data_IF_658734831402
#
_entry.id   IF_658734831402
#
_cell.length_a   1.000
_cell.length_b   1.000
_cell.length_c   1.000
_cell.angle_alpha   90.00
_cell.angle_beta   90.00
_cell.angle_gamma   90.00
#
_symmetry.space_group_name_H-M   'P 1'
#
loop_
_entity.id
_entity.type
_entity.pdbx_description
1 polymer ?
#
# COMPACT_ATOMS: atom_id res chain seq x y z
N UNK A 1 -94.00 -21.12 -29.52
CA UNK A 1 -93.23 -19.73 -29.05
C UNK A 1 -91.72 -20.61 -28.24
N UNK A 2 -91.97 -21.65 -27.32
CA UNK A 2 -90.99 -22.51 -26.82
C UNK A 2 -89.66 -22.35 -27.80
N UNK A 3 -89.70 -22.95 -28.62
CA UNK A 3 -88.95 -23.80 -29.55
C UNK A 3 -87.88 -22.56 -30.22
N UNK A 4 -88.86 -21.54 -30.46
CA UNK A 4 -87.87 -20.51 -31.46
C UNK A 4 -86.83 -19.99 -30.12
N UNK A 5 -87.50 -19.31 -29.46
CA UNK A 5 -86.56 -18.87 -28.37
C UNK A 5 -85.55 -19.72 -28.10
N UNK A 6 -85.22 -20.97 -28.11
CA UNK A 6 -84.30 -22.33 -27.43
C UNK A 6 -83.49 -22.02 -28.79
N UNK A 7 -84.08 -21.65 -30.11
CA UNK A 7 -82.95 -21.84 -31.89
C UNK A 7 -82.18 -20.04 -31.28
N UNK A 8 -83.07 -19.34 -30.88
CA UNK A 8 -82.18 -18.11 -31.07
C UNK A 8 -81.38 -18.07 -30.14
N UNK A 9 -81.66 -18.63 -28.77
CA UNK A 9 -80.45 -18.69 -27.52
C UNK A 9 -79.66 -19.69 -27.85
N UNK A 10 -79.68 -20.72 -28.57
CA UNK A 10 -78.58 -21.25 -29.21
C UNK A 10 -78.01 -20.44 -30.26
N UNK A 11 -78.45 -20.04 -31.33
CA UNK A 11 -77.66 -18.90 -32.52
C UNK A 11 -76.71 -18.37 -31.64
N UNK A 12 -77.39 -17.21 -30.49
CA UNK A 12 -76.71 -16.64 -29.76
C UNK A 12 -75.29 -16.94 -28.80
N UNK A 13 -75.83 -18.44 -28.40
CA UNK A 13 -74.58 -18.75 -27.74
C UNK A 13 -73.24 -19.55 -28.97
N UNK A 14 -73.62 -19.48 -29.87
CA UNK A 14 -72.86 -20.42 -31.04
C UNK A 14 -71.79 -18.60 -31.54
N UNK A 15 -72.68 -17.69 -31.91
CA UNK A 15 -71.87 -16.37 -32.20
C UNK A 15 -71.13 -15.93 -30.96
N UNK A 16 -71.51 -16.04 -30.21
CA UNK A 16 -70.44 -16.10 -28.75
C UNK A 16 -69.78 -16.76 -28.68
N UNK A 17 -69.67 -18.29 -29.00
CA UNK A 17 -68.35 -18.87 -28.66
C UNK A 17 -67.72 -18.42 -30.14
N UNK A 18 -68.03 -18.31 -30.84
CA UNK A 18 -67.13 -17.94 -32.35
C UNK A 18 -66.62 -16.96 -32.42
N UNK A 19 -66.74 -16.03 -31.27
CA UNK A 19 -66.68 -14.15 -31.32
C UNK A 19 -65.47 -14.53 -30.16
N UNK A 20 -65.52 -15.60 -29.37
CA UNK A 20 -64.71 -15.52 -28.20
C UNK A 20 -63.35 -16.67 -28.83
N UNK A 21 -63.29 -17.66 -29.67
CA UNK A 21 -62.73 -18.42 -30.01
C UNK A 21 -61.82 -17.45 -31.33
N UNK A 22 -62.25 -16.46 -32.18
CA UNK A 22 -61.93 -16.13 -32.47
C UNK A 22 -60.99 -14.78 -31.98
N UNK A 23 -61.24 -14.08 -31.04
CA UNK A 23 -60.76 -13.24 -30.37
C UNK A 23 -59.45 -14.30 -29.45
N UNK A 24 -59.64 -15.30 -28.68
CA UNK A 24 -58.76 -15.78 -28.63
C UNK A 24 -57.24 -16.32 -30.06
N UNK A 25 -58.06 -16.74 -30.68
CA UNK A 25 -57.18 -16.68 -32.01
C UNK A 25 -56.05 -15.90 -32.09
N UNK A 26 -56.79 -14.74 -31.66
CA UNK A 26 -56.07 -13.30 -32.46
C UNK A 26 -54.89 -13.05 -31.13
N UNK A 27 -55.48 -12.67 -30.24
CA UNK A 27 -54.57 -13.13 -28.92
C UNK A 27 -53.08 -13.77 -29.07
N UNK A 28 -53.70 -15.30 -29.50
CA UNK A 28 -52.40 -16.32 -29.89
C UNK A 28 -51.56 -15.71 -30.68
N UNK A 29 -52.04 -15.10 -31.88
CA UNK A 29 -51.35 -14.71 -32.94
C UNK A 29 -50.04 -13.60 -32.98
N UNK A 30 -51.16 -12.74 -32.45
CA UNK A 30 -50.22 -11.59 -31.98
C UNK A 30 -49.56 -11.82 -30.51
N UNK A 31 -49.32 -12.81 -29.76
CA UNK A 31 -48.81 -13.50 -28.99
C UNK A 31 -47.13 -14.07 -29.82
N UNK A 32 -47.73 -15.02 -30.66
CA UNK A 32 -46.43 -15.75 -31.06
C UNK A 32 -45.51 -14.40 -32.15
N UNK A 33 -46.43 -14.07 -32.87
CA UNK A 33 -45.82 -13.48 -33.88
C UNK A 33 -44.55 -12.04 -33.14
N UNK A 34 -45.35 -11.50 -31.40
CA UNK A 34 -43.83 -11.00 -30.15
C UNK A 34 -43.02 -11.60 -29.99
N UNK A 35 -42.77 -12.91 -30.34
CA UNK A 35 -42.13 -13.84 -29.61
C UNK A 35 -40.45 -14.03 -30.28
N UNK A 36 -40.54 -13.65 -31.92
CA UNK A 36 -39.31 -13.51 -32.45
C UNK A 36 -38.35 -12.37 -31.83
N UNK A 37 -38.99 -11.29 -31.33
CA UNK A 37 -38.43 -10.04 -30.80
C UNK A 37 -37.71 -10.08 -29.04
N UNK A 38 -38.78 -10.91 -28.69
CA UNK A 38 -38.07 -11.97 -27.33
C UNK A 38 -37.05 -12.59 -27.58
N UNK A 39 -36.76 -13.16 -28.59
CA UNK A 39 -35.69 -14.11 -28.33
C UNK A 39 -34.46 -13.27 -28.77
N UNK A 40 -34.89 -12.38 -29.84
CA UNK A 40 -33.36 -11.50 -30.12
C UNK A 40 -33.23 -10.99 -28.91
N UNK A 41 -33.79 -10.83 -28.18
CA UNK A 41 -33.27 -9.59 -27.29
C UNK A 41 -33.14 -11.04 -26.05
N UNK A 42 -33.11 -11.96 -25.75
CA UNK A 42 -32.29 -12.92 -24.94
C UNK A 42 -31.23 -13.48 -25.82
N UNK A 43 -30.69 -13.35 -26.83
CA UNK A 43 -29.91 -13.62 -27.81
C UNK A 43 -28.59 -12.59 -27.47
N UNK A 44 -29.69 -11.27 -27.36
CA UNK A 44 -28.18 -10.17 -27.17
C UNK A 44 -27.91 -10.38 -25.89
N UNK A 45 -28.91 -10.63 -24.74
CA UNK A 45 -28.06 -10.51 -23.16
C UNK A 45 -27.57 -11.90 -23.27
N UNK A 46 -27.91 -12.96 -23.83
CA UNK A 46 -26.74 -13.88 -23.78
C UNK A 46 -25.07 -13.56 -24.47
N UNK A 47 -25.03 -13.11 -25.69
CA UNK A 47 -23.60 -12.53 -25.73
C UNK A 47 -23.08 -11.80 -24.58
N UNK A 48 -23.40 -10.58 -24.14
CA UNK A 48 -23.26 -9.53 -22.95
C UNK A 48 -22.97 -10.60 -21.68
N UNK A 49 -23.87 -11.78 -21.29
CA UNK A 49 -23.76 -12.12 -20.37
C UNK A 49 -21.98 -13.25 -20.45
N UNK A 50 -22.01 -13.86 -21.76
CA UNK A 50 -21.00 -14.45 -22.42
C UNK A 50 -19.74 -13.52 -22.10
N UNK A 51 -19.54 -12.33 -22.27
CA UNK A 51 -18.52 -11.33 -22.58
C UNK A 51 -17.99 -11.24 -20.92
N UNK A 52 -19.49 -10.76 -20.29
CA UNK A 52 -18.97 -10.29 -18.98
C UNK A 52 -18.35 -11.82 -18.34
N UNK A 53 -18.80 -12.83 -18.73
CA UNK A 53 -18.25 -13.98 -17.59
C UNK A 53 -16.45 -14.31 -18.13
N UNK A 54 -16.34 -13.99 -19.38
CA UNK A 54 -14.96 -14.22 -19.62
C UNK A 54 -14.07 -13.22 -19.10
N UNK A 55 -14.59 -11.88 -19.51
CA UNK A 55 -14.11 -10.85 -18.75
C UNK A 55 -13.57 -11.15 -17.35
N UNK A 56 -14.51 -11.82 -16.43
CA UNK A 56 -14.18 -12.31 -14.94
C UNK A 56 -13.49 -13.04 -14.65
N UNK A 57 -13.51 -13.91 -15.44
CA UNK A 57 -12.19 -15.48 -15.43
C UNK A 57 -11.25 -14.71 -15.49
N UNK A 58 -10.65 -13.63 -16.48
CA UNK A 58 -9.50 -13.46 -16.83
C UNK A 58 -8.96 -12.36 -15.62
N UNK A 59 -10.23 -11.63 -15.14
CA UNK A 59 -9.74 -10.88 -13.63
C UNK A 59 -9.27 -11.71 -12.54
N UNK A 60 -9.58 -12.76 -12.20
CA UNK A 60 -9.54 -14.46 -11.45
C UNK A 60 -8.69 -14.87 -11.81
N UNK A 61 -7.72 -14.37 -12.77
CA UNK A 61 -6.46 -15.00 -13.43
C UNK A 61 -5.77 -13.48 -12.36
N UNK A 62 -5.67 -13.11 -12.78
CA UNK A 62 -5.02 -11.85 -11.93
C UNK A 62 -5.30 -12.00 -10.63
N UNK A 63 -5.85 -12.33 -9.99
CA UNK A 63 -6.11 -12.17 -8.52
C UNK A 63 -5.07 -13.41 -8.16
N UNK A 64 -5.54 -14.40 -8.76
CA UNK A 64 -4.42 -16.01 -8.73
C UNK A 64 -3.09 -15.43 -8.28
N UNK A 65 -2.58 -14.44 -9.52
CA UNK A 65 -1.23 -13.84 -9.63
C UNK A 65 -0.92 -13.24 -8.64
N UNK A 66 -1.70 -12.00 -7.92
CA UNK A 66 -1.38 -11.52 -7.25
C UNK A 66 -1.32 -12.30 -5.84
N UNK A 67 -2.21 -13.11 -5.57
CA UNK A 67 -2.59 -13.81 -4.51
C UNK A 67 -0.95 -15.04 -4.06
N UNK A 68 -0.29 -15.33 -5.14
CA UNK A 68 0.79 -15.76 -5.40
C UNK A 68 2.04 -14.95 -4.38
N UNK A 69 1.74 -14.07 -5.27
CA UNK A 69 2.90 -12.60 -5.11
C UNK A 69 3.09 -12.43 -3.21
N UNK A 70 1.49 -11.98 -3.22
CA UNK A 70 1.42 -11.42 -1.66
C UNK A 70 1.82 -12.78 -0.96
N UNK A 71 1.79 -13.96 -1.12
CA UNK A 71 2.08 -14.87 -0.35
C UNK A 71 4.06 -15.23 0.05
N UNK A 72 4.47 -14.83 -1.37
CA UNK A 72 6.20 -14.91 -1.54
C UNK A 72 6.45 -13.33 -0.39
N UNK A 73 6.22 -12.66 -0.45
CA UNK A 73 6.01 -11.12 0.21
C UNK A 73 5.89 -11.24 1.68
N UNK A 74 4.49 -12.20 1.83
CA UNK A 74 4.59 -12.41 3.46
C UNK A 74 5.92 -13.66 3.70
N UNK A 75 6.05 -14.12 3.06
CA UNK A 75 7.10 -15.31 3.77
C UNK A 75 8.60 -14.13 3.96
N UNK A 76 8.78 -13.70 2.59
CA UNK A 76 9.99 -12.67 2.57
C UNK A 76 10.14 -11.71 3.70
N UNK A 77 8.53 -11.48 4.50
CA UNK A 77 8.53 -10.19 5.19
C UNK A 77 8.71 -10.90 6.50
N UNK A 78 8.65 -12.50 6.75
CA UNK A 78 8.74 -13.23 7.64
C UNK A 78 10.29 -13.81 8.17
N UNK A 79 11.00 -13.77 7.22
CA UNK A 79 12.20 -14.29 7.49
C UNK A 79 13.02 -13.21 7.79
N UNK A 80 12.57 -11.64 7.34
CA UNK A 80 13.01 -10.29 7.53
C UNK A 80 13.18 -10.38 9.07
N UNK A 81 11.55 -10.27 9.37
CA UNK A 81 11.20 -9.92 11.13
C UNK A 81 12.58 -11.35 12.02
N UNK A 82 12.84 -12.49 11.45
CA UNK A 82 13.38 -13.39 12.13
C UNK A 82 14.84 -13.10 12.28
N UNK A 83 15.62 -12.27 11.13
CA UNK A 83 16.91 -11.85 11.03
C UNK A 83 16.66 -10.58 12.02
N UNK A 84 16.08 -10.12 11.94
CA UNK A 84 15.73 -8.39 12.68
C UNK A 84 15.68 -8.76 14.09
N UNK A 85 15.16 -9.89 14.44
CA UNK A 85 14.89 -10.29 15.90
C UNK A 85 16.13 -10.89 16.31
N UNK A 86 17.26 -11.60 15.88
CA UNK A 86 18.86 -12.39 15.93
C UNK A 86 19.52 -10.88 15.99
N UNK A 87 19.48 -9.75 14.98
CA UNK A 87 20.16 -8.54 15.28
C UNK A 87 19.74 -8.12 16.56
N UNK A 88 18.91 -8.06 16.72
CA UNK A 88 18.61 -6.81 18.08
C UNK A 88 18.62 -7.79 19.40
N UNK A 89 18.76 -9.36 19.53
CA UNK A 89 19.40 -9.84 20.11
C UNK A 89 21.18 -9.76 20.18
N UNK A 90 21.62 -9.66 19.78
CA UNK A 90 22.98 -10.07 19.37
C UNK A 90 23.53 -8.15 19.65
N UNK A 91 22.49 -6.69 19.27
CA UNK A 91 22.95 -5.59 19.92
C UNK A 91 22.99 -5.73 21.25
N UNK A 92 21.89 -6.20 21.99
CA UNK A 92 21.61 -6.59 23.69
C UNK A 92 22.79 -7.24 24.01
N UNK A 93 23.37 -8.39 23.71
CA UNK A 93 24.52 -9.18 24.41
C UNK A 93 24.93 -7.89 24.13
N UNK A 94 25.70 -7.38 22.80
CA UNK A 94 26.56 -6.05 22.64
C UNK A 94 26.79 -5.46 23.48
N UNK A 95 25.49 -4.38 24.03
CA UNK A 95 25.37 -3.42 24.72
C UNK A 95 25.79 -4.03 26.44
N UNK A 96 24.86 -5.11 26.93
CA UNK A 96 25.58 -5.26 28.03
C UNK A 96 27.01 -5.83 28.43
N UNK A 97 28.06 -6.27 26.98
CA UNK A 97 29.16 -6.82 27.11
C UNK A 97 30.25 -5.08 27.07
N UNK A 98 29.55 -4.27 26.62
CA UNK A 98 30.21 -2.67 26.59
C UNK A 98 29.68 -2.56 28.16
N UNK A 99 28.41 -2.46 28.47
CA UNK A 99 28.69 -2.26 30.23
C UNK A 99 29.20 -2.35 31.08
N UNK A 100 29.91 -3.89 30.91
CA UNK A 100 30.46 -4.57 31.93
C UNK A 100 31.87 -4.14 31.84
N UNK A 101 32.36 -3.70 29.96
CA UNK A 101 33.71 -2.93 30.33
C UNK A 101 33.87 -2.11 30.66
N UNK A 102 32.71 -0.89 30.64
CA UNK A 102 32.80 0.39 31.48
C UNK A 102 33.12 0.29 33.02
N UNK A 103 32.27 -1.08 33.74
CA UNK A 103 32.65 -0.91 34.70
C UNK A 103 34.26 -1.50 35.12
N UNK A 104 35.04 -2.15 34.20
CA UNK A 104 36.26 -2.32 34.19
C UNK A 104 37.48 -1.12 34.21
N UNK A 105 36.79 -0.39 33.08
CA UNK A 105 37.37 0.79 32.99
C UNK A 105 37.47 1.78 34.43
N UNK A 106 36.23 1.92 34.99
CA UNK A 106 35.83 2.92 36.24
C UNK A 106 36.71 2.19 37.08
N UNK A 107 36.83 1.01 37.27
CA UNK A 107 37.66 0.70 38.31
C UNK A 107 39.12 0.69 38.16
N UNK A 108 39.70 0.73 37.24
CA UNK A 108 41.17 0.65 36.68
C UNK A 108 41.15 2.18 37.00
N UNK A 109 40.14 3.19 36.33
CA UNK A 109 40.60 4.84 36.65
C UNK A 109 40.68 5.19 38.58
N UNK A 110 39.75 4.44 38.85
CA UNK A 110 39.87 4.59 40.38
C UNK A 110 41.39 3.75 41.10
N UNK A 111 41.83 2.79 40.15
CA UNK A 111 43.04 2.21 40.64
C UNK A 111 44.13 3.35 40.55
N UNK A 112 44.20 3.91 39.14
CA UNK A 112 45.41 4.93 39.15
C UNK A 112 45.26 6.27 39.54
N UNK A 113 43.92 6.68 40.29
CA UNK A 113 43.91 7.69 40.74
C UNK A 113 44.32 8.18 42.53
N UNK A 114 44.00 6.34 42.93
CA UNK A 114 45.19 5.89 43.73
C UNK A 114 46.09 5.83 44.53
N UNK A 115 47.19 5.75 42.96
CA UNK A 115 48.28 5.57 42.93
C UNK A 115 48.94 6.82 42.40
N UNK A 116 48.42 7.56 41.72
CA UNK A 116 48.47 9.38 41.71
C UNK A 116 48.15 10.11 43.24
N UNK A 117 47.42 9.84 43.91
CA UNK A 117 47.33 10.05 44.96
C UNK A 117 48.72 9.67 46.27
N UNK A 118 49.43 8.06 45.87
CA UNK A 118 50.50 8.19 46.80
C UNK A 118 51.87 8.44 46.37
N UNK A 119 51.80 8.85 44.65
CA UNK A 119 52.86 9.56 44.45
C UNK A 119 53.03 10.79 44.48
N UNK A 120 52.14 11.57 44.88
CA UNK A 120 51.71 12.78 45.30
C UNK A 120 52.41 13.00 47.47
N UNK A 121 51.61 12.22 48.03
CA UNK A 121 52.04 12.07 49.18
C UNK A 121 54.05 12.03 49.18
N UNK A 122 54.57 10.91 48.80
CA UNK A 122 55.41 10.50 48.79
C UNK A 122 56.74 12.03 48.15
N UNK A 123 55.64 12.49 47.13
CA UNK A 123 56.69 13.78 46.92
C UNK A 123 57.05 14.76 48.03
N UNK A 124 55.32 14.72 48.48
CA UNK A 124 55.16 15.74 49.40
C UNK A 124 56.56 15.75 50.87
N UNK A 125 56.13 14.38 50.93
CA UNK A 125 57.38 13.53 52.20
C UNK A 125 58.57 13.79 51.79
N UNK A 126 58.86 13.93 50.61
CA UNK A 126 60.72 13.98 50.04
C UNK A 126 60.97 14.76 49.79
N UNK A 127 59.75 16.04 49.71
CA UNK A 127 60.17 17.60 49.97
C UNK A 127 60.35 18.02 50.84
N UNK A 128 59.96 17.50 52.10
CA UNK A 128 60.57 18.00 53.38
C UNK A 128 61.42 17.29 53.77
N UNK A 129 61.72 16.27 53.42
CA UNK A 129 63.27 15.51 53.75
C UNK A 129 64.33 16.46 52.60
N UNK A 130 64.36 16.70 51.65
CA UNK A 130 65.41 17.40 50.89
C UNK A 130 65.04 19.05 51.89
N UNK A 131 64.84 19.42 51.94
CA UNK A 131 64.68 20.85 53.12
C UNK A 131 65.39 20.59 54.27
N UNK A 132 65.01 19.22 55.06
CA UNK A 132 65.72 19.07 56.17
C UNK A 132 67.16 18.76 56.04
N UNK A 133 68.05 18.11 54.81
CA UNK A 133 69.09 17.47 54.53
C UNK A 133 69.62 18.82 53.98
N UNK A 134 69.31 19.86 53.14
CA UNK A 134 69.55 21.26 52.95
C UNK A 134 70.35 21.85 53.88
N UNK A 135 69.51 21.68 55.07
CA UNK A 135 69.94 22.85 56.34
C UNK A 135 70.95 21.97 57.05
N UNK A 136 70.74 20.73 57.00
CA UNK A 136 71.79 19.84 57.78
C UNK A 136 73.49 20.04 56.96
N UNK A 137 73.29 20.16 55.78
CA UNK A 137 74.76 20.79 54.84
C UNK A 137 75.06 21.30 54.76
N UNK A 138 74.27 22.87 55.35
CA UNK A 138 74.45 23.97 55.25
C UNK A 138 75.40 24.10 56.77
N UNK A 139 75.05 23.48 57.82
CA UNK A 139 75.39 23.38 59.06
C UNK A 139 77.14 22.70 59.35
N UNK A 140 77.01 21.46 58.27
CA UNK A 140 78.13 20.55 57.83
C UNK A 140 79.34 21.78 57.42
N UNK A 141 78.94 22.60 56.05
CA UNK A 141 79.47 23.75 55.69
C UNK A 141 80.01 24.40 56.46
N UNK A 142 79.73 25.07 57.24
CA UNK A 142 79.68 25.99 58.44
C UNK A 142 81.39 25.19 59.32
N UNK A 143 80.78 23.87 59.73
CA UNK A 143 82.09 23.34 60.71
C UNK A 143 83.06 22.42 59.96
N UNK A 144 82.63 22.49 58.43
CA UNK A 144 84.11 22.46 58.03
C UNK A 144 84.92 23.40 57.38
N UNK A 145 84.22 24.64 56.94
CA UNK A 145 84.98 25.79 57.21
C UNK A 145 85.64 27.02 58.36
N UNK A 146 85.01 26.16 59.54
CA UNK A 146 85.86 26.37 60.94
C UNK A 146 87.20 25.27 60.87
N UNK A 147 86.82 24.20 60.92
CA UNK A 147 88.28 23.04 60.79
C UNK A 147 89.03 23.89 60.11
N UNK A 148 88.97 24.48 58.48
CA UNK A 148 90.03 24.60 58.15
C UNK A 148 90.43 25.90 58.43
N UNK A 149 89.75 27.13 58.74
CA UNK A 149 90.63 28.16 59.62
C UNK A 149 91.42 27.77 61.18
N UNK A 150 91.23 26.77 61.61
CA UNK A 150 91.93 26.19 62.38
C UNK A 150 93.09 25.13 62.51
N UNK A 151 92.46 24.75 60.98
CA UNK A 151 93.90 23.98 60.29
C UNK A 151 94.85 24.80 59.84
N UNK A 152 94.58 26.22 59.45
CA UNK A 152 95.35 27.18 58.53
C UNK A 152 95.68 27.95 60.04
N UNK A 153 95.10 28.45 61.19
CA UNK A 153 95.71 28.42 61.85
C UNK A 153 97.18 27.47 62.40
N UNK A 154 96.61 26.30 62.74
CA UNK A 154 97.36 25.24 63.45
C UNK A 154 98.77 25.54 62.52
N UNK A 155 98.61 25.69 61.50
CA UNK A 155 100.06 25.60 60.05
C UNK A 155 100.83 26.50 60.24
N UNK A 156 99.81 28.01 60.65
CA UNK A 156 100.82 28.95 60.63
C UNK A 156 101.84 28.83 62.21
N UNK A 157 100.94 28.85 63.02
CA UNK A 157 101.63 28.46 64.48
C UNK A 157 102.35 27.65 64.28
N UNK A 158 102.69 26.70 63.80
CA UNK A 158 103.85 25.37 63.43
C UNK A 158 104.67 25.93 62.49
N UNK A 159 104.78 26.62 61.65
CA UNK A 159 105.48 27.22 60.82
C UNK A 159 106.61 28.32 61.76
N UNK A 160 105.53 29.10 62.64
CA UNK A 160 106.35 30.05 63.59
C UNK A 160 107.28 29.17 64.91
N UNK A 161 106.72 28.19 64.89
CA UNK A 161 107.54 27.29 66.21
C UNK A 161 108.89 26.30 65.10
N UNK A 162 108.32 26.44 64.00
CA UNK A 162 109.72 25.52 63.18
C UNK A 162 110.74 26.86 63.07
N UNK A 163 110.35 27.93 62.60
CA UNK A 163 111.46 28.86 62.48
C UNK A 163 112.16 29.33 63.59
N UNK A 164 111.22 29.32 64.84
CA UNK A 164 111.74 29.76 66.19
C UNK A 164 112.79 28.34 67.03
N UNK A 165 112.28 27.11 66.65
CA UNK A 165 113.28 26.15 67.39
C UNK A 165 114.59 25.83 65.94
N UNK A 166 114.57 26.46 64.66
CA UNK A 166 115.60 26.88 63.78
C UNK A 166 116.87 28.13 64.33
N UNK A 167 116.16 28.89 65.02
CA UNK A 167 116.60 30.16 66.14
C UNK A 167 117.43 29.80 67.00
N UNK A 168 116.74 28.65 67.56
CA UNK A 168 117.47 28.20 68.62
C UNK A 168 118.27 26.97 68.88
N UNK A 169 118.85 26.78 67.62
CA UNK A 169 120.17 26.00 67.07
C UNK A 169 119.93 24.67 67.73
N UNK A 170 120.91 23.71 67.91
CA UNK A 170 121.00 22.41 68.75
C UNK A 170 120.29 22.40 69.71
N UNK A 171 119.66 23.14 70.68
CA UNK A 171 119.05 22.99 71.62
C UNK A 171 117.47 23.05 71.24
N UNK A 172 117.31 23.40 70.20
CA UNK A 172 115.86 23.43 69.13
C UNK A 172 115.58 22.14 68.24
N UNK A 173 116.13 21.02 68.41
CA UNK A 173 116.55 20.12 67.52
C UNK A 173 114.59 19.40 67.54
N UNK A 174 114.97 18.80 69.23
CA UNK A 174 113.83 17.79 69.69
C UNK A 174 112.41 19.03 69.10
N UNK A 175 111.98 20.42 69.30
CA UNK A 175 110.79 21.28 68.63
C UNK A 175 110.47 21.58 67.69
N UNK A 176 111.80 21.55 66.97
CA UNK A 176 111.99 21.45 65.01
C UNK A 176 111.22 20.25 64.50
N UNK A 177 111.61 18.78 65.05
CA UNK A 177 110.71 18.13 64.66
C UNK A 177 109.23 17.98 64.73
N UNK A 178 108.89 18.11 65.99
CA UNK A 178 107.19 18.21 66.63
C UNK A 178 106.46 19.14 65.45
N UNK A 179 107.33 20.64 65.23
CA UNK A 179 106.77 21.39 64.56
C UNK A 179 106.86 21.52 63.25
N UNK A 180 107.38 20.17 62.87
CA UNK A 180 107.38 19.97 61.26
C UNK A 180 106.20 18.86 61.27
N UNK A 181 106.21 18.28 61.94
CA UNK A 181 104.77 16.89 62.46
C UNK A 181 103.55 17.49 62.62
N UNK A 182 103.67 18.72 63.55
CA UNK A 182 102.62 19.22 63.63
C UNK A 182 102.02 20.23 61.97
N UNK A 183 103.07 20.91 61.45
CA UNK A 183 102.36 21.33 60.14
C UNK A 183 102.35 20.27 59.44
N UNK A 184 102.91 19.19 59.12
CA UNK A 184 102.27 17.87 58.19
C UNK A 184 101.14 17.60 58.17
N UNK A 185 100.88 17.57 59.84
CA UNK A 185 99.41 17.38 60.43
C UNK A 185 98.55 18.15 59.80
N UNK A 186 98.60 19.54 59.73
CA UNK A 186 97.70 20.89 59.95
C UNK A 186 97.81 20.33 57.53
N UNK A 187 98.60 20.46 57.50
CA UNK A 187 98.85 20.36 55.98
C UNK A 187 97.74 18.75 55.47
N UNK A 188 97.78 17.75 56.12
CA UNK A 188 97.27 16.71 55.71
C UNK A 188 95.52 17.03 56.29
N UNK A 189 95.20 18.21 57.09
CA UNK A 189 94.35 18.24 57.75
C UNK A 189 93.81 19.09 56.69
N UNK A 190 94.06 20.37 55.75
CA UNK A 190 93.69 20.95 55.13
C UNK A 190 93.03 20.51 53.76
N UNK A 191 93.96 19.21 53.19
CA UNK A 191 93.49 18.47 52.07
C UNK A 191 92.06 17.79 52.51
N UNK A 192 92.32 17.11 53.72
CA UNK A 192 91.09 16.26 54.39
C UNK A 192 89.73 17.10 53.83
N UNK A 193 90.09 18.45 54.30
CA UNK A 193 88.64 19.76 54.51
C UNK A 193 88.24 19.78 53.08
N UNK A 194 89.63 19.90 51.98
CA UNK A 194 89.18 20.29 50.83
C UNK A 194 88.25 19.41 50.40
N UNK A 195 88.44 17.69 50.51
CA UNK A 195 87.86 16.78 49.92
C UNK A 195 86.57 16.54 50.51
N UNK A 196 86.26 17.01 51.59
CA UNK A 196 85.02 17.07 52.42
C UNK A 196 84.05 18.61 51.81
N UNK A 197 84.94 19.64 51.52
CA UNK A 197 84.21 20.57 50.65
C UNK A 197 83.56 20.49 49.54
N UNK A 198 84.17 19.99 48.48
CA UNK A 198 84.35 18.83 47.26
C UNK A 198 82.61 18.39 47.65
N UNK A 199 82.92 17.56 48.25
CA UNK A 199 81.82 16.32 48.52
C UNK A 199 80.42 16.97 49.23
N UNK A 200 80.15 18.14 50.02
CA UNK A 200 79.56 18.76 49.94
C UNK A 200 78.85 19.54 48.79
N UNK A 201 79.72 20.05 48.37
CA UNK A 201 79.15 20.86 47.04
C UNK A 201 78.32 19.58 46.02
N UNK A 202 78.80 18.78 45.82
CA UNK A 202 78.54 17.68 45.43
C UNK A 202 77.08 17.20 45.71
N UNK A 203 77.29 16.83 46.96
CA UNK A 203 75.64 16.57 47.58
C UNK A 203 74.63 17.75 47.45
N UNK A 204 75.12 19.19 47.67
CA UNK A 204 73.93 19.81 47.18
C UNK A 204 74.05 20.09 46.11
N UNK A 205 74.74 19.89 44.66
CA UNK A 205 74.08 19.40 43.77
C UNK A 205 73.20 18.58 43.05
N UNK A 206 73.52 17.58 43.78
CA UNK A 206 72.58 16.13 43.70
C UNK A 206 71.02 15.88 44.25
N UNK A 207 70.81 17.22 45.78
CA UNK A 207 69.62 17.64 45.96
C UNK A 207 68.64 18.54 45.10
N UNK A 208 69.10 19.57 44.77
CA UNK A 208 68.75 20.31 43.87
C UNK A 208 68.52 19.48 42.59
N UNK A 209 69.48 18.48 42.16
CA UNK A 209 69.08 17.67 41.00
C UNK A 209 67.47 16.51 41.43
N UNK A 210 67.58 16.16 42.60
CA UNK A 210 66.14 15.63 43.13
C UNK A 210 65.16 16.24 43.26
N UNK A 211 65.07 17.79 43.57
CA UNK A 211 64.25 18.43 44.39
C UNK A 211 63.47 18.56 42.65
N UNK A 212 64.30 18.98 41.20
CA UNK A 212 64.04 19.34 40.32
C UNK A 212 63.33 17.92 39.80
N UNK A 213 63.69 17.30 39.59
CA UNK A 213 62.73 15.56 39.44
C UNK A 213 61.75 15.44 40.09
N UNK A 214 61.93 15.99 41.43
CA UNK A 214 60.68 15.48 41.94
C UNK A 214 59.18 16.63 41.45
N UNK A 215 59.44 17.80 41.01
CA UNK A 215 58.96 18.74 40.92
C UNK A 215 58.19 18.35 39.42
N UNK A 216 59.01 17.63 38.43
CA UNK A 216 58.65 17.53 37.19
C UNK A 216 57.65 15.98 37.03
N UNK A 217 58.04 15.14 38.47
CA UNK A 217 57.06 13.57 39.20
C UNK A 217 55.83 14.77 38.99
N UNK A 218 55.67 15.63 39.92
CA UNK A 218 54.01 16.09 40.48
C UNK A 218 53.71 16.74 39.27
N UNK A 219 54.29 17.64 38.16
CA UNK A 219 54.04 18.05 37.49
C UNK A 219 53.14 17.06 35.98
N UNK A 220 53.46 15.91 35.97
CA UNK A 220 53.15 14.75 35.37
C UNK A 220 52.16 14.15 35.85
N UNK A 221 51.82 14.12 37.09
CA UNK A 221 51.31 13.27 38.16
C UNK A 221 50.04 13.96 38.04
N UNK A 222 49.59 15.24 38.03
CA UNK A 222 48.20 16.50 37.82
C UNK A 222 48.81 16.16 36.32
N UNK A 223 48.77 16.03 34.88
CA UNK A 223 48.68 15.84 33.62
C UNK A 223 48.17 14.19 33.68
N UNK A 224 48.14 13.19 34.84
CA UNK A 224 47.75 12.17 34.60
C UNK A 224 46.22 11.99 35.39
N UNK A 225 45.69 13.33 36.61
CA UNK A 225 44.71 13.66 36.71
C UNK A 225 43.82 14.03 35.88
N UNK A 226 43.95 15.32 35.15
CA UNK A 226 43.46 15.66 33.44
C UNK A 226 43.11 14.68 33.06
N UNK A 227 43.57 13.99 32.75
CA UNK A 227 43.45 12.22 31.64
C UNK A 227 42.71 11.64 32.08
N UNK A 228 42.82 11.07 33.73
CA UNK A 228 41.06 10.46 34.59
C UNK A 228 40.30 11.55 34.79
N UNK A 229 40.03 12.86 34.74
CA UNK A 229 38.81 13.04 34.44
C UNK A 229 38.42 13.33 33.48
N UNK A 230 38.50 13.88 32.26
CA UNK A 230 38.40 13.46 31.03
C UNK A 230 38.05 11.85 30.71
N UNK A 231 38.68 11.04 30.70
CA UNK A 231 38.30 9.45 30.95
C UNK A 231 36.88 9.81 31.46
N UNK A 232 36.66 9.98 32.53
CA UNK A 232 35.35 9.40 33.45
C UNK A 232 34.67 10.14 32.60
N UNK A 233 34.27 11.57 32.27
CA UNK A 233 33.53 11.94 31.57
C UNK A 233 33.05 11.39 30.67
N UNK A 234 33.59 11.02 29.49
CA UNK A 234 34.04 10.30 27.99
C UNK A 234 33.34 8.84 28.68
N UNK A 235 33.53 8.24 29.60
CA UNK A 235 33.09 7.06 30.00
C UNK A 235 31.44 6.73 30.63
N UNK A 236 31.13 8.46 31.04
CA UNK A 236 29.98 8.20 31.34
C UNK A 236 29.00 8.54 30.24
N UNK A 237 29.45 9.98 29.20
CA UNK A 237 28.80 10.34 28.36
C UNK A 237 28.49 8.68 27.10
N UNK A 238 29.70 7.62 27.23
CA UNK A 238 29.56 6.83 26.36
C UNK A 238 28.69 5.54 27.49
N UNK A 239 28.40 6.05 28.55
CA UNK A 239 27.34 4.64 29.35
C UNK A 239 26.36 5.33 28.92
N UNK A 240 25.67 6.41 29.15
CA UNK A 240 24.18 7.32 28.91
C UNK A 240 23.93 6.36 27.45
N UNK A 241 24.88 6.95 26.46
CA UNK A 241 24.79 6.02 24.90
C UNK A 241 24.25 4.87 24.78
N UNK A 242 25.02 4.36 25.80
CA UNK A 242 24.57 2.96 25.15
C UNK A 242 22.99 2.75 26.20
N UNK A 243 22.92 3.59 27.55
CA UNK A 243 21.59 3.21 27.58
C UNK A 243 19.60 3.71 26.56
N UNK A 244 20.54 4.64 25.87
CA UNK A 244 19.66 4.84 25.18
C UNK A 244 19.51 4.20 23.66
N UNK A 245 20.85 3.37 23.33
CA UNK A 245 20.45 2.33 22.57
C UNK A 245 20.14 0.80 22.85
N UNK A 246 20.36 0.37 24.27
CA UNK A 246 19.39 -0.42 24.99
C UNK A 246 18.01 -0.25 24.92
N UNK A 247 16.86 0.98 25.00
CA UNK A 247 16.23 1.09 24.72
C UNK A 247 15.63 1.11 23.29
N UNK A 248 16.77 1.81 22.04
CA UNK A 248 15.79 1.75 20.89
C UNK A 248 16.08 -0.06 20.22
N UNK A 249 17.10 -0.69 20.97
CA UNK A 249 16.95 -2.30 20.70
C UNK A 249 15.69 -2.86 21.33
N UNK A 250 15.02 -2.37 22.52
CA UNK A 250 13.88 -2.83 23.31
C UNK A 250 12.58 -2.39 22.36
N UNK A 251 12.61 -1.27 21.97
CA UNK A 251 11.46 -0.68 21.41
C UNK A 251 11.44 -1.67 19.97
N UNK A 252 12.43 -1.68 18.99
CA UNK A 252 12.86 -2.25 17.91
C UNK A 252 12.48 -3.59 18.09
N UNK A 253 12.53 -4.68 19.22
CA UNK A 253 11.99 -5.76 19.55
C UNK A 253 10.59 -6.20 19.89
N UNK A 254 9.94 -4.71 20.32
CA UNK A 254 8.67 -4.60 20.16
C UNK A 254 7.96 -5.11 18.31
N UNK A 255 8.60 -3.90 17.88
CA UNK A 255 8.04 -3.70 16.42
C UNK A 255 7.94 -4.82 15.75
N UNK A 256 8.95 -5.54 15.72
CA UNK A 256 9.27 -7.08 15.46
C UNK A 256 7.95 -8.09 15.54
N UNK A 257 7.33 -7.93 16.88
CA UNK A 257 6.31 -8.46 17.81
C UNK A 257 5.05 -8.36 16.60
N UNK A 258 5.16 -6.72 16.35
CA UNK A 258 3.27 -6.10 15.93
C UNK A 258 3.84 -6.47 14.60
N UNK A 259 4.66 -6.29 13.69
CA UNK A 259 5.20 -6.92 12.29
C UNK A 259 4.87 -8.21 11.70
N UNK A 260 4.60 -9.05 13.18
CA UNK A 260 4.87 -10.53 12.65
C UNK A 260 3.39 -11.02 12.64
N UNK A 261 2.62 -10.32 14.15
CA UNK A 261 1.05 -10.54 13.80
C UNK A 261 0.55 -10.19 12.66
N UNK A 262 0.63 -8.51 11.91
CA UNK A 262 0.29 -8.54 10.54
C UNK A 262 0.90 -9.45 9.56
N UNK A 263 2.04 -10.31 8.97
CA UNK A 263 2.09 -10.88 8.82
C UNK A 263 1.24 -11.91 8.45
N UNK A 264 1.09 -12.52 10.15
CA UNK A 264 -0.08 -13.68 10.39
C UNK A 264 -1.68 -13.10 9.10
N UNK A 265 -2.08 -12.02 9.40
CA UNK A 265 -3.15 -11.13 9.56
C UNK A 265 -3.19 -11.07 7.47
N UNK A 266 -2.13 -10.82 6.84
CA UNK A 266 -1.69 -10.83 5.24
C UNK A 266 -2.02 -12.10 5.21
N UNK A 267 -1.11 -13.58 5.45
CA UNK A 267 -1.78 -14.74 5.16
C UNK A 267 -2.59 -15.26 5.34
N UNK A 268 -3.29 -14.94 6.45
CA UNK A 268 -5.30 -15.38 6.49
C UNK A 268 -5.77 -14.91 5.59
N UNK A 269 -5.50 -13.20 4.81
CA UNK A 269 -6.11 -12.69 3.69
C UNK A 269 -6.23 -13.38 2.82
N UNK A 270 -4.71 -13.63 2.24
CA UNK A 270 -4.12 -14.42 0.95
C UNK A 270 -4.90 -15.04 1.33
N UNK A 271 -5.14 -16.66 1.75
CA UNK A 271 -5.52 -17.50 2.11
C UNK A 271 -6.92 -17.72 1.38
N UNK A 272 -7.98 -16.41 2.29
CA UNK A 272 -9.19 -16.18 1.72
C UNK A 272 -9.39 -15.49 0.07
N UNK A 273 -8.50 -14.94 -0.29
CA UNK A 273 -8.98 -14.32 -1.31
C UNK A 273 -8.73 -15.83 -2.06
N UNK A 274 -7.36 -16.63 -2.00
CA UNK A 274 -7.26 -17.87 -2.65
C UNK A 274 -7.95 -18.50 -3.10
N UNK A 275 -9.43 -18.88 -1.76
CA UNK A 275 -10.44 -19.72 -2.04
C UNK A 275 -11.46 -18.86 -2.65
N UNK A 276 -11.44 -18.14 -2.36
CA UNK A 276 -12.65 -17.06 -3.08
C UNK A 276 -12.10 -16.70 -5.29
N UNK A 277 -11.11 -16.90 -4.87
CA UNK A 277 -10.43 -17.34 -6.66
C UNK A 277 -11.21 -18.32 -7.05
N UNK A 278 -10.51 -19.16 -6.42
CA UNK A 278 -10.73 -20.65 -7.49
C UNK A 278 -12.69 -21.02 -7.32
N UNK A 279 -13.01 -20.42 -6.05
CA UNK A 279 -14.90 -20.79 -6.17
C UNK A 279 -14.98 -19.62 -7.38
N UNK A 280 -14.83 -18.56 -7.49
CA UNK A 280 -15.45 -17.88 -8.62
C UNK A 280 -15.12 -18.23 -10.12
N UNK A 281 -13.70 -18.92 -10.21
CA UNK A 281 -13.72 -19.80 -11.53
C UNK A 281 -14.75 -20.82 -11.89
N UNK A 282 -14.61 -22.06 -10.76
CA UNK A 282 -15.73 -22.96 -10.89
C UNK A 282 -17.00 -22.54 -11.16
N UNK A 283 -17.45 -21.20 -10.45
CA UNK A 283 -18.54 -20.66 -10.37
C UNK A 283 -19.33 -19.64 -12.00
N UNK A 284 -17.69 -19.19 -12.70
CA UNK A 284 -17.51 -18.68 -14.19
C UNK A 284 -17.64 -19.81 -15.21
N UNK A 285 -17.16 -21.14 -14.46
CA UNK A 285 -17.10 -22.21 -15.80
C UNK A 285 -18.57 -22.45 -15.98
N UNK A 286 -19.28 -22.68 -14.55
CA UNK A 286 -20.76 -23.28 -14.40
C UNK A 286 -21.75 -22.31 -15.56
N UNK A 287 -21.41 -20.31 -15.26
CA UNK A 287 -22.20 -20.22 -15.65
C UNK A 287 -21.84 -19.71 -16.74
N UNK A 288 -21.14 -20.26 -18.13
CA UNK A 288 -20.63 -20.38 -19.22
C UNK A 288 -21.17 -22.11 -20.46
N UNK A 289 -21.30 -23.23 -19.01
CA UNK A 289 -21.90 -24.01 -19.48
C UNK A 289 -23.55 -23.73 -19.58
N UNK A 290 -24.08 -22.72 -18.51
CA UNK A 290 -25.75 -22.93 -19.01
C UNK A 290 -26.00 -21.85 -19.99
N UNK A 291 -24.68 -20.85 -20.01
CA UNK A 291 -25.30 -19.81 -21.21
C UNK A 291 -25.02 -20.57 -22.29
N UNK A 292 -24.52 -21.51 -22.57
CA UNK A 292 -24.09 -22.70 -23.74
C UNK A 292 -25.70 -23.22 -23.99
N UNK A 293 -26.22 -23.58 -22.97
CA UNK A 293 -27.10 -24.51 -22.59
C UNK A 293 -28.36 -24.13 -23.09
N UNK A 294 -28.51 -22.26 -22.47
CA UNK A 294 -29.58 -21.56 -22.95
C UNK A 294 -29.20 -21.16 -24.65
N UNK A 295 -28.30 -20.68 -24.76
CA UNK A 295 -28.49 -20.44 -26.12
C UNK A 295 -28.41 -21.34 -26.96
N UNK A 296 -28.78 -22.73 -26.61
CA UNK A 296 -28.85 -24.01 -28.01
C UNK A 296 -30.53 -24.42 -27.65
N UNK A 297 -31.17 -23.74 -25.98
CA UNK A 297 -32.71 -23.63 -26.37
C UNK A 297 -33.39 -22.82 -26.92
N UNK A 298 -32.89 -21.92 -27.27
CA UNK A 298 -33.34 -20.01 -27.30
C UNK A 298 -33.43 -20.46 -28.89
N UNK A 299 -32.16 -21.44 -29.44
CA UNK A 299 -32.08 -21.76 -31.15
C UNK A 299 -33.07 -22.37 -31.28
N UNK A 300 -33.31 -23.77 -30.92
CA UNK A 300 -34.19 -24.76 -30.72
C UNK A 300 -35.87 -23.86 -30.82
N UNK A 301 -35.97 -22.83 -29.87
CA UNK A 301 -37.57 -22.29 -29.38
C UNK A 301 -37.79 -21.16 -30.79
N UNK A 302 -36.19 -20.76 -31.11
CA UNK A 302 -37.33 -19.31 -32.45
C UNK A 302 -37.16 -20.78 -33.82
N UNK A 303 -36.65 -21.84 -34.06
CA UNK A 303 -37.16 -22.99 -34.96
C UNK A 303 -38.68 -22.89 -34.80
N UNK A 304 -38.93 -23.25 -33.29
CA UNK A 304 -40.39 -23.92 -33.33
C UNK A 304 -41.26 -22.61 -33.35
N UNK A 305 -40.94 -21.09 -33.26
CA UNK A 305 -41.69 -20.31 -32.94
C UNK A 305 -42.27 -19.98 -34.43
N UNK A 306 -40.68 -19.81 -35.25
CA UNK A 306 -40.38 -19.89 -36.69
C UNK A 306 -41.78 -20.47 -38.01
N UNK A 307 -41.59 -22.07 -37.18
CA UNK A 307 -42.74 -22.79 -37.87
C UNK A 307 -44.45 -22.63 -37.37
N UNK A 308 -44.52 -21.90 -35.76
CA UNK A 308 -45.61 -21.58 -35.43
C UNK A 308 -46.00 -20.09 -36.61
N UNK A 309 -45.33 -19.43 -36.37
CA UNK A 309 -45.29 -18.13 -37.41
C UNK A 309 -45.97 -18.82 -38.27
N UNK A 310 -45.02 -18.91 -39.19
CA UNK A 310 -45.65 -19.80 -40.78
C UNK A 310 -46.59 -20.48 -40.85
N UNK A 311 -47.20 -21.42 -39.52
CA UNK A 311 -48.61 -21.78 -39.68
C UNK A 311 -49.84 -21.27 -39.55
N UNK A 312 -49.49 -20.16 -38.31
CA UNK A 312 -50.62 -19.04 -38.54
C UNK A 312 -50.86 -18.10 -39.88
N UNK A 313 -49.67 -17.43 -39.99
CA UNK A 313 -49.86 -16.55 -41.84
C UNK A 313 -50.13 -17.00 -42.61
N UNK A 314 -50.57 -18.33 -42.65
CA UNK A 314 -50.74 -19.40 -44.04
C UNK A 314 -51.73 -19.89 -43.72
N UNK A 315 -52.69 -19.67 -42.40
CA UNK A 315 -54.31 -20.09 -42.29
C UNK A 315 -55.22 -20.09 -43.76
N UNK A 316 -56.71 -20.17 -42.93
CA UNK A 316 -57.91 -19.98 -43.78
C UNK A 316 -57.72 -18.34 -44.19
N UNK A 317 -58.16 -17.98 -45.26
CA UNK A 317 -58.52 -16.77 -45.70
C UNK A 317 -59.33 -15.75 -44.89
N UNK A 318 -60.42 -16.68 -43.99
CA UNK A 318 -61.08 -16.14 -43.22
C UNK A 318 -60.62 -15.16 -41.69
N UNK A 319 -60.21 -16.24 -41.39
CA UNK A 319 -58.86 -15.92 -40.06
C UNK A 319 -58.06 -14.53 -40.53
N UNK A 320 -57.41 -14.82 -41.29
CA UNK A 320 -56.34 -13.51 -42.06
C UNK A 320 -57.35 -12.23 -42.49
N UNK A 321 -58.60 -12.21 -42.29
CA UNK A 321 -59.29 -11.37 -42.95
C UNK A 321 -60.09 -10.66 -41.97
N UNK A 322 -60.31 -11.17 -40.44
CA UNK A 322 -60.84 -10.78 -39.41
C UNK A 322 -59.60 -10.34 -38.66
N UNK A 323 -58.27 -11.09 -38.20
CA UNK A 323 -57.12 -10.65 -38.20
C UNK A 323 -56.85 -8.97 -38.52
N UNK A 324 -57.19 -9.13 -40.21
CA UNK A 324 -57.08 -7.57 -40.59
C UNK A 324 -57.54 -6.38 -40.37
N UNK A 325 -59.15 -7.01 -39.87
CA UNK A 325 -60.08 -6.27 -39.69
C UNK A 325 -60.01 -5.67 -37.95
N UNK A 326 -59.66 -6.57 -37.18
CA UNK A 326 -59.11 -6.08 -35.60
C UNK A 326 -57.73 -5.32 -35.81
N UNK A 327 -56.55 -5.53 -36.56
CA UNK A 327 -55.29 -4.82 -36.89
C UNK A 327 -55.70 -2.98 -37.09
N UNK A 328 -56.72 -3.20 -38.42
CA UNK A 328 -57.62 -1.88 -38.34
C UNK A 328 -58.30 -1.17 -37.16
N UNK A 329 -58.74 -1.27 -36.44
CA UNK A 329 -59.56 -1.29 -35.20
C UNK A 329 -58.44 -1.14 -34.18
N UNK A 330 -57.28 -1.56 -34.33
CA UNK A 330 -56.01 -1.48 -33.35
C UNK A 330 -55.36 -0.01 -33.71
N UNK A 331 -55.22 0.34 -34.69
CA UNK A 331 -54.65 1.75 -35.64
C UNK A 331 -55.91 3.16 -35.26
N UNK A 332 -57.33 2.78 -35.05
CA UNK A 332 -57.86 3.48 -35.16
C UNK A 332 -58.07 4.13 -33.66
N UNK A 333 -57.70 2.95 -32.65
CA UNK A 333 -57.69 3.02 -30.93
C UNK A 333 -55.82 3.56 -31.15
N UNK A 334 -55.32 3.44 -31.83
CA UNK A 334 -53.74 4.09 -31.48
C UNK A 334 -53.80 5.76 -31.99
N UNK A 335 -54.13 5.91 -33.30
CA UNK A 335 -54.45 7.39 -33.61
C UNK A 335 -55.25 7.94 -32.64
N UNK A 336 -56.44 7.85 -31.69
CA UNK A 336 -56.89 7.95 -30.78
C UNK A 336 -56.01 8.12 -29.44
N UNK A 337 -55.05 7.57 -29.29
CA UNK A 337 -53.97 7.88 -28.50
C UNK A 337 -53.32 8.79 -28.88
N UNK A 338 -52.51 8.61 -29.80
CA UNK A 338 -51.89 9.91 -30.36
C UNK A 338 -52.52 11.13 -30.21
N UNK A 339 -54.01 11.32 -30.65
CA UNK A 339 -54.85 12.39 -30.39
C UNK A 339 -54.91 12.78 -28.87
N UNK A 340 -54.91 12.07 -28.04
CA UNK A 340 -55.21 12.22 -26.72
C UNK A 340 -53.80 13.21 -26.37
N UNK A 341 -52.48 11.86 -26.51
CA UNK A 341 -51.25 12.76 -26.26
C UNK A 341 -50.81 14.17 -26.70
N UNK A 342 -51.31 14.81 -27.72
CA UNK A 342 -51.10 15.81 -27.99
C UNK A 342 -52.21 16.90 -27.40
N UNK A 343 -53.29 16.37 -27.15
CA UNK A 343 -54.12 17.47 -26.79
C UNK A 343 -53.53 17.33 -24.87
N UNK A 344 -53.21 15.89 -24.15
CA UNK A 344 -52.59 15.98 -22.62
C UNK A 344 -50.86 17.21 -22.93
N UNK A 345 -50.34 17.39 -23.69
CA UNK A 345 -49.35 17.85 -24.28
C UNK A 345 -48.11 17.32 -23.55
N UNK A 346 -48.34 15.81 -23.64
CA UNK A 346 -47.53 14.88 -22.83
C UNK A 346 -46.47 13.81 -23.52
N UNK A 347 -46.00 13.87 -23.75
CA UNK A 347 -45.24 12.71 -24.82
C UNK A 347 -44.90 11.51 -24.14
N UNK A 348 -45.18 11.21 -23.08
CA UNK A 348 -44.84 9.42 -22.18
C UNK A 348 -46.23 9.36 -22.67
N UNK A 349 -47.31 9.91 -22.85
CA UNK A 349 -48.82 9.18 -22.85
C UNK A 349 -48.75 8.66 -24.92
N UNK A 350 -47.60 8.96 -25.30
CA UNK A 350 -48.05 8.72 -26.66
C UNK A 350 -47.71 6.48 -27.21
N UNK A 351 -48.60 6.29 -27.98
CA UNK A 351 -48.37 4.92 -27.81
C UNK A 351 -47.11 4.07 -28.62
N UNK A 352 -47.15 2.91 -28.88
CA UNK A 352 -46.03 2.18 -29.27
C UNK A 352 -45.97 2.84 -31.20
N UNK A 353 -44.29 3.42 -30.78
CA UNK A 353 -43.90 4.11 -31.86
C UNK A 353 -42.89 3.22 -32.86
N UNK A 354 -42.76 2.65 -32.57
CA UNK A 354 -41.66 1.74 -33.33
C UNK A 354 -42.89 0.45 -34.23
N UNK A 355 -42.79 0.83 -35.32
CA UNK A 355 -43.93 0.37 -36.43
C UNK A 355 -43.59 -1.32 -36.86
N UNK A 356 -42.04 -1.71 -35.72
CA UNK A 356 -42.01 -3.31 -36.03
C UNK A 356 -42.19 -3.92 -34.79
N UNK A 357 -42.86 -3.05 -33.75
CA UNK A 357 -43.36 -3.25 -32.29
C UNK A 357 -45.10 -3.62 -32.16
N UNK A 358 -45.85 -2.87 -33.40
CA UNK A 358 -46.96 -2.71 -33.46
C UNK A 358 -47.90 -4.32 -33.97
N UNK A 359 -49.05 -4.67 -33.32
CA UNK A 359 -49.40 -5.62 -33.56
C UNK A 359 -49.55 -6.29 -35.69
N UNK A 360 -49.56 -4.86 -35.89
CA UNK A 360 -49.67 -5.01 -37.75
C UNK A 360 -48.60 -5.14 -38.37
N UNK A 361 -47.35 -4.23 -37.36
CA UNK A 361 -45.79 -4.41 -37.89
C UNK A 361 -45.44 -5.81 -37.74
N UNK A 362 -45.67 -6.29 -36.79
CA UNK A 362 -45.36 -7.80 -36.57
C UNK A 362 -45.92 -8.68 -37.65
N UNK A 363 -46.73 -8.48 -38.05
CA UNK A 363 -47.46 -9.03 -38.97
C UNK A 363 -47.02 -8.94 -39.92
N UNK A 364 -46.58 -7.42 -41.01
CA UNK A 364 -46.00 -7.06 -41.84
C UNK A 364 -44.38 -7.87 -41.80
N UNK A 365 -43.75 -7.85 -41.36
CA UNK A 365 -42.39 -8.22 -40.94
C UNK A 365 -41.82 -9.72 -40.69
N UNK A 366 -43.24 -10.36 -40.24
CA UNK A 366 -42.75 -11.53 -39.83
C UNK A 366 -43.50 -12.63 -40.36
N UNK A 367 -44.61 -11.89 -40.97
CA UNK A 367 -45.39 -12.96 -41.54
C UNK A 367 -44.99 -14.02 -43.00
N UNK A 368 -44.85 -14.87 -43.07
CA UNK A 368 -44.56 -15.45 -44.40
C UNK A 368 -45.97 -15.80 -45.27
N UNK A 369 -45.88 -15.11 -46.26
CA UNK A 369 -47.05 -15.07 -47.31
C UNK A 369 -46.32 -15.62 -48.64
N UNK A 370 -47.06 -17.03 -49.11
CA UNK A 370 -47.42 -17.90 -49.98
C UNK A 370 -47.66 -17.38 -51.45
N UNK A 371 -48.48 -16.69 -51.37
CA UNK A 371 -49.10 -16.33 -52.82
C UNK A 371 -48.18 -15.16 -53.18
N UNK A 372 -47.89 -15.16 -54.30
CA UNK A 372 -47.42 -13.56 -54.88
C UNK A 372 -48.21 -13.11 -55.20
N UNK A 373 -49.70 -13.40 -55.32
CA UNK A 373 -50.90 -12.09 -56.06
C UNK A 373 -51.22 -11.29 -54.49
N UNK A 374 -50.93 -11.86 -53.30
CA UNK A 374 -51.43 -11.80 -51.87
C UNK A 374 -49.93 -11.04 -51.76
N UNK A 375 -48.85 -11.56 -51.80
CA UNK A 375 -47.26 -10.55 -51.34
C UNK A 375 -47.46 -9.44 -52.09
N UNK A 376 -47.71 -9.41 -53.61
CA UNK A 376 -47.89 -7.84 -53.91
C UNK A 376 -48.30 -7.04 -52.91
N UNK A 377 -49.67 -7.15 -52.43
CA UNK A 377 -50.87 -6.27 -51.47
C UNK A 377 -50.08 -6.23 -50.35
N UNK A 378 -49.73 -7.43 -49.78
CA UNK A 378 -48.93 -7.14 -48.20
C UNK A 378 -47.77 -6.61 -48.20
N UNK A 379 -46.93 -6.30 -49.32
CA UNK A 379 -45.92 -5.45 -49.39
C UNK A 379 -45.76 -3.97 -49.59
N UNK A 380 -46.87 -4.34 -50.52
CA UNK A 380 -47.75 -2.18 -50.71
C UNK A 380 -47.56 -1.80 -49.31
N UNK A 381 -48.13 -2.25 -47.79
CA UNK A 381 -48.69 -1.88 -46.33
C UNK A 381 -47.17 -1.39 -45.91
N UNK A 382 -46.15 -1.76 -46.29
CA UNK A 382 -45.03 -1.70 -45.53
C UNK A 382 -44.84 -0.41 -45.52
N UNK A 383 -43.86 0.24 -46.20
CA UNK A 383 -43.72 1.45 -46.41
C UNK A 383 -44.86 3.01 -46.10
N UNK A 384 -46.12 2.84 -46.23
CA UNK A 384 -46.81 3.28 -45.58
C UNK A 384 -46.97 3.66 -44.16
N UNK A 385 -47.19 2.33 -43.93
CA UNK A 385 -47.09 2.01 -42.08
C UNK A 385 -46.09 2.66 -41.53
N UNK A 386 -44.48 2.12 -42.06
CA UNK A 386 -43.55 2.77 -41.77
C UNK A 386 -43.36 4.72 -41.89
N UNK A 387 -44.19 5.09 -42.50
CA UNK A 387 -44.31 6.74 -42.78
C UNK A 387 -45.14 7.27 -41.70
N UNK A 388 -46.27 6.09 -41.42
CA UNK A 388 -47.29 6.30 -40.61
C UNK A 388 -46.76 6.49 -38.75
N UNK A 389 -45.88 5.56 -38.29
CA UNK A 389 -45.70 5.54 -37.04
C UNK A 389 -43.97 6.57 -37.34
N UNK A 390 -43.38 6.89 -38.02
CA UNK A 390 -42.10 8.07 -37.96
C UNK A 390 -42.85 9.20 -37.99
N UNK A 391 -44.19 9.38 -39.11
CA UNK A 391 -44.32 10.57 -38.34
C UNK A 391 -45.46 10.71 -37.19
N UNK A 392 -45.97 10.24 -36.52
CA UNK A 392 -46.20 9.99 -35.08
C UNK A 392 -45.05 9.95 -34.02
N UNK A 393 -43.49 9.57 -34.86
CA UNK A 393 -42.57 10.06 -33.77
C UNK A 393 -42.73 11.64 -33.83
N UNK A 394 -42.29 12.12 -34.82
CA UNK A 394 -42.17 13.25 -35.27
C UNK A 394 -43.48 13.94 -34.56
N UNK A 395 -44.11 14.09 -34.55
CA UNK A 395 -45.48 14.63 -33.44
C UNK A 395 -44.86 13.90 -31.91
N UNK A 396 -44.59 13.30 -31.84
CA UNK A 396 -44.18 13.18 -30.09
C UNK A 396 -42.67 13.75 -30.01
N UNK A 397 -41.81 14.36 -30.86
CA UNK A 397 -40.72 14.94 -30.62
C UNK A 397 -41.28 16.55 -30.75
N UNK A 398 -42.02 17.15 -31.74
CA UNK A 398 -42.99 18.14 -30.90
C UNK A 398 -43.40 18.47 -30.24
N UNK A 399 -43.92 17.64 -29.51
CA UNK A 399 -45.21 17.85 -28.38
C UNK A 399 -43.99 18.02 -27.09
N UNK A 400 -42.80 16.91 -27.54
CA UNK A 400 -41.59 17.19 -26.04
C UNK A 400 -41.14 18.81 -26.37
N UNK A 401 -41.08 19.43 -27.24
CA UNK A 401 -39.94 20.46 -27.55
C UNK A 401 -41.15 21.21 -27.68
N UNK A 402 -42.55 20.94 -27.06
CA UNK A 402 -44.09 22.31 -27.10
C UNK A 402 -44.09 23.03 -27.89
N UNK A 403 -43.74 22.64 -29.19
CA UNK A 403 -44.43 22.83 -30.32
C UNK A 403 -45.45 22.26 -31.04
N UNK A 404 -46.75 23.43 -30.44
CA UNK A 404 -47.91 22.52 -30.40
C UNK A 404 -49.00 22.76 -31.81
N UNK A 405 -47.60 23.49 -32.81
CA UNK A 405 -48.47 24.05 -34.01
C UNK A 405 -47.53 22.98 -35.30
N UNK A 406 -46.57 22.76 -35.02
CA UNK A 406 -45.78 22.11 -36.06
C UNK A 406 -46.44 20.71 -35.77
N UNK A 407 -46.57 19.93 -34.61
CA UNK A 407 -47.30 19.12 -33.75
C UNK A 407 -48.94 18.71 -34.54
N UNK A 408 -49.35 19.87 -34.57
CA UNK A 408 -50.84 19.77 -35.58
C UNK A 408 -50.85 19.77 -36.90
N UNK A 409 -49.68 20.38 -38.08
CA UNK A 409 -49.24 20.31 -38.96
C UNK A 409 -49.17 18.74 -39.08
N UNK A 410 -48.48 18.29 -38.66
CA UNK A 410 -47.36 16.84 -38.57
C UNK A 410 -49.10 16.37 -38.50
N UNK A 411 -50.02 15.90 -37.92
CA UNK A 411 -51.29 15.38 -37.57
C UNK A 411 -52.37 15.12 -38.76
N UNK A 412 -52.09 16.27 -39.32
CA UNK A 412 -52.70 16.05 -40.36
C UNK A 412 -52.38 15.40 -41.39
N UNK A 413 -50.42 15.42 -42.00
CA UNK A 413 -49.81 14.56 -42.39
C UNK A 413 -50.16 13.53 -42.50
N UNK A 414 -50.24 12.79 -40.94
CA UNK A 414 -50.36 11.47 -40.60
C UNK A 414 -51.64 10.91 -41.00
N UNK A 415 -53.23 11.51 -40.85
CA UNK A 415 -53.97 11.13 -40.98
C UNK A 415 -54.19 11.08 -42.32
N UNK A 416 -53.62 11.62 -43.57
CA UNK A 416 -53.39 11.75 -44.75
C UNK A 416 -52.72 9.92 -44.91
N UNK A 417 -51.52 9.78 -44.44
CA UNK A 417 -51.39 8.52 -44.36
C UNK A 417 -52.07 6.85 -44.24
N UNK A 418 -52.76 7.27 -43.03
CA UNK A 418 -53.87 6.62 -42.41
C UNK A 418 -54.61 6.39 -43.26
N UNK A 419 -55.48 7.29 -44.05
CA UNK A 419 -56.37 7.18 -45.00
C UNK A 419 -56.11 6.20 -46.69
N UNK A 420 -54.41 6.82 -47.09
CA UNK A 420 -53.55 5.89 -47.50
C UNK A 420 -53.41 4.36 -47.34
N UNK A 421 -52.98 3.83 -46.15
CA UNK A 421 -53.32 2.58 -45.88
C UNK A 421 -54.61 1.87 -45.73
N UNK A 422 -55.55 2.62 -44.99
CA UNK A 422 -57.14 2.35 -45.15
C UNK A 422 -57.33 2.06 -46.59
N UNK A 423 -57.24 2.67 -47.66
CA UNK A 423 -57.59 2.22 -48.93
C UNK A 423 -56.39 0.73 -49.43
N UNK A 424 -55.18 0.85 -49.19
CA UNK A 424 -54.72 -0.51 -49.29
C UNK A 424 -55.36 -1.62 -48.54
N UNK A 425 -55.80 -1.05 -47.15
CA UNK A 425 -56.49 -2.55 -46.15
C UNK A 425 -57.41 -3.01 -47.14
N UNK A 426 -58.31 -1.94 -47.39
CA UNK A 426 -59.66 -2.51 -48.34
C UNK A 426 -59.26 -3.36 -49.52
N UNK A 427 -57.79 -2.86 -50.69
CA UNK A 427 -57.80 -3.63 -51.91
C UNK A 427 -57.43 -5.01 -50.99
N UNK A 428 -56.70 -5.13 -49.98
CA UNK A 428 -56.33 -6.55 -49.33
C UNK A 428 -57.68 -7.23 -48.64
N UNK A 429 -58.63 -6.55 -48.27
CA UNK A 429 -59.91 -7.15 -47.80
C UNK A 429 -60.64 -7.99 -48.93
N UNK A 430 -60.58 -6.99 -49.71
CA UNK A 430 -61.02 -7.61 -51.36
C UNK A 430 -61.21 -8.38 -51.56
N UNK A 431 -59.50 -8.68 -52.00
CA UNK A 431 -58.99 -9.87 -52.32
C UNK A 431 -58.99 -10.43 -51.98
N UNK A 432 -59.17 -10.94 -50.23
CA UNK A 432 -59.70 -11.95 -49.10
C UNK A 432 -60.92 -12.50 -49.22
N UNK A 433 -62.22 -11.48 -49.50
CA UNK A 433 -63.23 -11.82 -49.94
C UNK A 433 -63.53 -12.65 -50.86
N UNK A 434 -62.68 -12.35 -51.97
CA UNK A 434 -62.66 -13.16 -52.82
C UNK A 434 -62.78 -14.60 -52.98
N UNK A 435 -61.03 -14.88 -52.19
CA UNK A 435 -60.59 -16.45 -52.16
C UNK A 435 -61.11 -17.03 -51.20
N UNK A 436 -61.90 -16.12 -50.41
CA UNK A 436 -62.69 -16.92 -49.06
C UNK A 436 -64.06 -17.42 -49.79
N UNK A 437 -64.86 -16.83 -50.90
CA UNK A 437 -66.17 -16.73 -51.71
C UNK A 437 -65.84 -17.81 -52.50
N UNK A 438 -64.65 -17.78 -52.84
CA UNK A 438 -63.80 -19.12 -54.30
C UNK A 438 -63.93 -20.45 -53.30
N UNK A 439 -63.39 -20.44 -52.23
CA UNK A 439 -63.31 -21.47 -51.10
C UNK A 439 -64.91 -22.25 -50.73
N UNK A 440 -65.63 -21.57 -50.66
CA UNK A 440 -67.21 -22.21 -50.18
C UNK A 440 -67.26 -22.87 -51.57
N UNK A 441 -67.28 -22.65 -52.79
CA UNK A 441 -68.09 -22.90 -53.81
C UNK A 441 -67.30 -24.20 -54.30
N UNK A 442 -65.57 -24.87 -53.66
CA UNK A 442 -65.05 -26.12 -53.87
C UNK A 442 -65.39 -27.03 -52.76
N UNK A 443 -65.90 -26.55 -51.92
CA UNK A 443 -66.56 -27.56 -50.78
C UNK A 443 -67.73 -27.88 -50.89
N UNK A 444 -68.59 -27.24 -51.82
CA UNK A 444 -70.14 -27.74 -52.08
C UNK A 444 -70.50 -28.12 -53.36
N UNK A 445 -69.43 -28.81 -53.76
CA UNK A 445 -68.78 -30.08 -54.56
C UNK A 445 -68.60 -31.46 -53.94
#
# INVERSE_FOLDING_TARGET
>A
MSVSNSFDSLIRLLQNIRHKIAQSGDNVAVSVLSFPHVLEAIREDQVLFQVATTEQLEKTKDLAAVSEELDAVAQGLASRIENGKKAALQSQEGGARIQGSFQNVLTLVKGISRETGVIRRINDELGAEIEDLSRVLEEAGKQVSQIKAISDQTNMLSLNASIEAARAGEQGRGFAVVAEGVSSLASRTNEAVKSIEISLVNMVDHFHRWREHAKNQLGQTSRIDDSIQILETEISDAADAMTHVGADVEYSTGLYVEIAEQIDEVRKTVGIISDSTLRISIRAEEILGASEAIRNQVAGLAERIDSSVSAITNQNPEWLLEFLRNRRMDHLRWMQQVDRAIQAKNAEEFPQLDHRRCNMGLWIYLAVVKSDEQRKVHDSLEEPHRRLHACARSIADCVSAGDIASATENRAELSRIFDEIGRLFNEYESYLEHQVLRGIDEVNI
#
